data_IF_141862409434
#
_entry.id   IF_141862409434
#
_cell.length_a   1.000
_cell.length_b   1.000
_cell.length_c   1.000
_cell.angle_alpha   90.00
_cell.angle_beta   90.00
_cell.angle_gamma   90.00
#
_symmetry.space_group_name_H-M   'P 1'
#
loop_
_entity.id
_entity.type
_entity.pdbx_description
1 polymer ?
#
# COMPACT_ATOMS: atom_id res chain seq x y z
N UNK A 1 28.15 22.89 -1.59
CA UNK A 1 26.75 23.15 -1.48
C UNK A 1 26.76 23.80 0.40
N UNK A 2 25.49 23.95 0.80
CA UNK A 2 25.55 24.89 2.23
C UNK A 2 25.41 24.02 3.10
N UNK A 3 26.44 23.82 4.33
CA UNK A 3 26.56 23.18 5.63
C UNK A 3 25.50 22.16 5.91
N UNK A 4 24.45 23.24 6.32
CA UNK A 4 23.08 22.61 6.42
C UNK A 4 22.45 21.35 5.38
N UNK A 5 23.07 21.15 4.66
CA UNK A 5 22.54 19.84 3.50
C UNK A 5 23.40 18.25 3.61
N UNK A 6 24.78 18.56 4.09
CA UNK A 6 25.39 17.60 4.38
C UNK A 6 25.16 16.43 5.05
N UNK A 7 23.96 16.29 5.52
CA UNK A 7 23.27 15.02 5.82
C UNK A 7 23.82 14.85 7.25
N UNK A 8 24.76 15.76 7.84
CA UNK A 8 25.09 14.98 8.87
C UNK A 8 24.11 14.60 10.67
N UNK A 9 23.70 13.54 10.63
CA UNK A 9 22.78 13.69 11.67
C UNK A 9 23.24 12.79 12.31
N UNK A 10 22.89 13.80 13.72
CA UNK A 10 23.46 13.04 15.51
C UNK A 10 22.60 12.17 15.75
N UNK A 11 22.17 11.15 14.61
CA UNK A 11 21.88 9.99 15.39
C UNK A 11 22.33 8.24 15.99
N UNK A 12 21.58 7.79 16.50
CA UNK A 12 22.95 6.19 16.39
C UNK A 12 22.95 5.77 15.25
N UNK A 13 23.91 5.14 14.89
CA UNK A 13 24.21 4.05 13.67
C UNK A 13 23.35 4.07 13.12
N UNK A 14 22.96 2.78 13.72
CA UNK A 14 21.65 2.04 12.62
C UNK A 14 20.66 3.22 11.97
N UNK A 15 20.25 3.64 13.02
CA UNK A 15 19.55 5.08 12.03
C UNK A 15 19.78 5.90 11.53
N UNK A 16 21.28 6.33 11.86
CA UNK A 16 22.10 7.32 11.00
C UNK A 16 21.73 6.70 9.36
N UNK A 17 22.40 5.23 9.11
CA UNK A 17 22.54 4.39 7.93
C UNK A 17 21.09 4.82 7.07
N UNK A 18 19.89 4.38 7.63
CA UNK A 18 18.89 4.39 7.12
C UNK A 18 17.98 5.80 6.52
N UNK A 19 19.05 6.75 7.41
CA UNK A 19 17.81 8.26 6.78
C UNK A 19 19.17 8.40 5.78
N UNK A 20 20.35 8.18 5.95
CA UNK A 20 21.20 8.48 4.73
C UNK A 20 20.59 8.31 3.47
N UNK A 21 20.84 6.95 3.57
CA UNK A 21 19.97 6.05 2.48
C UNK A 21 19.07 6.47 1.98
N UNK A 22 17.98 6.65 2.92
CA UNK A 22 16.34 6.84 2.44
C UNK A 22 16.34 8.57 1.94
N UNK A 23 17.45 9.41 2.52
CA UNK A 23 17.68 10.87 1.98
C UNK A 23 18.41 10.38 0.35
N UNK A 24 19.97 9.99 0.63
CA UNK A 24 20.58 9.88 -0.85
C UNK A 24 19.69 8.80 -1.97
N UNK A 25 18.78 8.23 -1.62
CA UNK A 25 17.76 7.16 -2.66
C UNK A 25 16.78 8.48 -2.97
N UNK A 26 15.85 9.50 -2.30
CA UNK A 26 14.65 10.22 -2.17
C UNK A 26 15.80 11.74 -3.04
N UNK A 27 16.69 11.72 -2.95
CA UNK A 27 17.62 12.73 -3.70
C UNK A 27 18.11 12.30 -5.14
N UNK A 28 18.20 10.96 -5.05
CA UNK A 28 18.67 10.77 -6.30
C UNK A 28 17.14 9.93 -7.16
N UNK A 29 16.19 9.78 -6.64
CA UNK A 29 14.75 9.64 -7.48
C UNK A 29 14.17 11.38 -7.77
N UNK A 30 14.30 12.00 -6.73
CA UNK A 30 13.89 13.64 -7.47
C UNK A 30 14.96 13.85 -8.12
N UNK A 31 15.88 14.32 -8.27
CA UNK A 31 16.42 14.98 -9.36
C UNK A 31 17.56 14.21 -10.37
N UNK A 32 17.37 12.68 -10.15
CA UNK A 32 18.10 11.79 -11.23
C UNK A 32 20.03 11.82 -10.93
N UNK A 33 20.38 12.49 -9.90
CA UNK A 33 21.86 12.52 -10.38
C UNK A 33 22.12 12.24 -8.68
N UNK A 34 23.30 10.91 -9.01
CA UNK A 34 24.05 10.98 -7.94
C UNK A 34 24.55 11.43 -6.93
N UNK A 35 25.24 12.63 -7.14
CA UNK A 35 25.78 14.12 -6.38
C UNK A 35 24.84 15.29 -6.65
N UNK A 36 24.73 15.66 -5.27
CA UNK A 36 23.97 17.20 -4.79
C UNK A 36 25.12 17.92 -5.41
N UNK A 37 26.25 17.93 -4.99
CA UNK A 37 27.24 19.17 -5.55
C UNK A 37 27.11 19.34 -6.80
N UNK A 38 27.11 18.15 -8.02
CA UNK A 38 27.01 18.37 -9.27
C UNK A 38 25.68 19.32 -9.22
N UNK A 39 24.49 18.75 -9.02
CA UNK A 39 23.25 19.45 -9.01
C UNK A 39 23.54 20.91 -8.49
N UNK A 40 23.75 21.08 -7.55
CA UNK A 40 24.34 22.37 -6.96
C UNK A 40 24.95 23.41 -8.17
N UNK A 41 26.01 22.80 -8.29
CA UNK A 41 26.92 23.68 -9.29
C UNK A 41 26.08 23.97 -10.85
N UNK A 42 25.40 23.23 -11.34
CA UNK A 42 24.18 23.46 -12.48
C UNK A 42 23.19 24.58 -12.10
N UNK A 43 22.78 24.30 -10.71
CA UNK A 43 21.63 25.23 -10.22
C UNK A 43 21.90 26.64 -9.88
N UNK A 44 24.06 26.92 -9.74
CA UNK A 44 24.23 27.81 -8.72
C UNK A 44 24.63 28.80 -11.09
N UNK A 45 25.04 27.59 -11.57
CA UNK A 45 25.52 28.55 -13.32
C UNK A 45 24.31 28.59 -13.97
N UNK A 46 23.06 28.13 -13.78
CA UNK A 46 22.10 28.35 -14.38
C UNK A 46 21.44 30.06 -13.59
N UNK A 47 22.05 30.30 -13.06
CA UNK A 47 21.38 31.94 -12.82
C UNK A 47 22.37 32.52 -13.95
N UNK A 48 23.40 32.15 -14.49
CA UNK A 48 24.13 33.07 -15.53
C UNK A 48 23.49 32.32 -17.06
N UNK A 49 23.17 31.01 -16.92
CA UNK A 49 23.02 30.23 -18.20
C UNK A 49 21.75 29.65 -18.45
N UNK A 50 20.24 30.44 -18.64
CA UNK A 50 19.22 29.77 -19.32
C UNK A 50 19.03 28.76 -19.79
N UNK A 51 20.06 28.59 -20.88
CA UNK A 51 20.23 27.27 -21.81
C UNK A 51 19.99 25.96 -20.85
N UNK A 52 21.53 25.79 -19.96
CA UNK A 52 21.29 25.07 -18.93
C UNK A 52 20.44 24.50 -18.40
N UNK A 53 19.75 25.30 -17.43
CA UNK A 53 19.00 25.18 -16.97
C UNK A 53 17.36 24.43 -17.44
N UNK A 54 17.37 25.03 -18.91
CA UNK A 54 16.33 24.77 -19.60
C UNK A 54 16.44 23.27 -20.09
N UNK A 55 18.03 22.88 -21.04
CA UNK A 55 18.07 21.61 -20.86
C UNK A 55 18.07 20.05 -19.87
N UNK A 56 18.22 20.85 -18.33
CA UNK A 56 18.31 20.60 -17.32
C UNK A 56 16.39 19.56 -17.05
N UNK A 57 16.06 21.10 -17.04
CA UNK A 57 14.26 20.40 -16.41
C UNK A 57 13.70 20.14 -17.62
N UNK A 58 14.16 20.15 -19.04
CA UNK A 58 13.28 19.22 -20.07
C UNK A 58 13.95 17.86 -20.19
N UNK A 59 15.19 17.31 -19.39
CA UNK A 59 15.92 16.12 -19.02
C UNK A 59 14.87 15.11 -17.78
N UNK A 60 14.65 15.98 -16.93
CA UNK A 60 13.90 15.39 -15.62
C UNK A 60 12.64 15.30 -16.04
N UNK A 61 11.61 16.72 -16.70
CA UNK A 61 10.15 16.24 -16.70
C UNK A 61 10.47 15.20 -17.96
N UNK A 62 10.78 14.94 -19.16
CA UNK A 62 10.81 13.58 -20.05
C UNK A 62 11.15 11.97 -18.83
N UNK A 63 11.82 12.03 -18.17
CA UNK A 63 12.04 11.04 -17.09
C UNK A 63 10.50 11.08 -16.18
N UNK A 64 10.22 11.85 -15.37
CA UNK A 64 9.02 12.06 -14.65
C UNK A 64 7.52 11.64 -15.83
N UNK A 65 7.26 12.75 -16.76
CA UNK A 65 6.50 11.88 -17.93
C UNK A 65 6.46 10.60 -18.31
N UNK A 66 7.76 9.87 -18.41
CA UNK A 66 7.93 8.41 -18.79
C UNK A 66 7.74 7.43 -17.43
N UNK A 67 8.23 8.38 -16.36
CA UNK A 67 7.55 7.10 -15.08
C UNK A 67 6.13 7.26 -14.88
N UNK A 68 5.21 8.10 -15.21
CA UNK A 68 3.92 8.67 -14.93
C UNK A 68 3.35 8.11 -15.68
N UNK A 69 3.54 7.34 -16.75
CA UNK A 69 3.01 7.01 -18.05
C UNK A 69 2.59 5.30 -17.47
N UNK A 70 4.02 5.02 -17.23
CA UNK A 70 4.48 3.75 -16.57
C UNK A 70 4.11 3.27 -15.64
N UNK A 71 3.50 4.48 -14.65
CA UNK A 71 2.76 4.21 -13.26
C UNK A 71 1.37 4.30 -13.66
N UNK A 72 0.76 5.17 -14.83
CA UNK A 72 -0.67 4.71 -15.09
C UNK A 72 -0.79 3.15 -16.09
N UNK A 73 0.09 2.79 -16.64
CA UNK A 73 -0.24 1.37 -17.35
C UNK A 73 -0.36 0.35 -16.14
N UNK A 74 0.93 0.27 -15.20
CA UNK A 74 0.76 -0.61 -14.14
C UNK A 74 -0.79 -0.54 -13.12
N UNK A 75 -1.15 1.00 -12.61
CA UNK A 75 -2.41 1.35 -12.42
C UNK A 75 -3.84 0.79 -13.23
N UNK A 76 -3.95 0.66 -14.62
CA UNK A 76 -4.85 0.45 -15.22
C UNK A 76 -4.86 -1.29 -15.33
N UNK A 77 -3.49 -1.76 -14.89
CA UNK A 77 -3.31 -3.26 -14.83
C UNK A 77 -3.71 -4.00 -13.90
N UNK A 78 -3.52 -3.37 -12.66
CA UNK A 78 -3.91 -3.63 -10.86
C UNK A 78 -5.71 -3.43 -10.82
N UNK A 79 -5.92 -2.34 -11.39
CA UNK A 79 -7.21 -2.07 -11.25
C UNK A 79 -7.92 -2.83 -12.01
N UNK A 80 -7.84 -3.44 -13.27
CA UNK A 80 -8.82 -4.72 -13.88
C UNK A 80 -8.38 -6.04 -13.36
N UNK A 81 -6.93 -6.53 -12.75
CA UNK A 81 -6.93 -7.63 -11.63
C UNK A 81 -8.03 -7.20 -10.08
N UNK A 82 -8.09 -5.98 -9.98
CA UNK A 82 -8.83 -5.61 -8.69
C UNK A 82 -10.22 -5.99 -8.76
N UNK A 83 -10.83 -5.48 -10.33
CA UNK A 83 -12.25 -5.95 -10.90
C UNK A 83 -12.75 -7.37 -11.29
N UNK A 84 -12.06 -7.96 -11.66
CA UNK A 84 -12.22 -9.15 -12.28
C UNK A 84 -12.08 -10.53 -11.23
N UNK A 85 -13.41 -11.16 -11.20
CA UNK A 85 -13.55 -12.53 -10.73
C UNK A 85 -12.19 -13.38 -10.68
N UNK A 86 -11.62 -13.98 -9.97
CA UNK A 86 -10.66 -14.56 -10.57
C UNK A 86 -11.22 -16.67 -11.15
N UNK A 87 -11.07 -17.07 -12.55
CA UNK A 87 -10.74 -17.80 -13.17
C UNK A 87 -10.95 -19.54 -12.57
N UNK A 88 -9.98 -19.54 -12.02
CA UNK A 88 -9.95 -20.62 -10.40
C UNK A 88 -9.80 -19.97 -8.91
N UNK A 89 -10.98 -19.66 -8.27
CA UNK A 89 -11.29 -19.70 -7.14
C UNK A 89 -9.96 -20.42 -5.84
N UNK A 90 -10.11 -21.69 -6.44
CA UNK A 90 -8.80 -22.90 -5.57
C UNK A 90 -7.72 -22.75 -5.54
N UNK A 91 -6.48 -21.81 -6.65
CA UNK A 91 -5.50 -21.35 -7.17
C UNK A 91 -5.45 -20.40 -6.11
N UNK A 92 -5.77 -19.09 -6.07
CA UNK A 92 -5.01 -18.04 -5.69
C UNK A 92 -6.38 -17.50 -5.37
N UNK A 93 -7.31 -17.64 -3.82
CA UNK A 93 -8.07 -16.94 -3.29
C UNK A 93 -7.62 -15.08 -3.58
N UNK A 94 -7.73 -14.45 -4.05
CA UNK A 94 -7.38 -12.97 -3.95
C UNK A 94 -8.96 -12.00 -3.42
N UNK A 95 -10.07 -12.95 -2.98
CA UNK A 95 -11.46 -12.13 -2.83
C UNK A 95 -10.70 -12.50 -1.02
N UNK A 96 -9.98 -12.94 -0.18
CA UNK A 96 -9.99 -12.57 1.01
C UNK A 96 -9.57 -11.38 1.40
N UNK A 97 -10.33 -11.04 2.52
CA UNK A 97 -10.09 -9.65 2.73
C UNK A 97 -8.56 -8.74 2.73
N UNK A 98 -8.06 -9.60 3.03
CA UNK A 98 -6.35 -9.68 3.21
C UNK A 98 -5.58 -9.03 2.18
N UNK A 99 -5.68 -9.94 1.31
CA UNK A 99 -5.23 -9.58 -0.27
C UNK A 99 -6.05 -8.70 -1.10
N UNK A 100 -7.53 -8.25 -1.08
CA UNK A 100 -7.92 -7.12 -1.33
C UNK A 100 -7.45 -5.59 -0.99
N UNK A 101 -7.52 -5.94 0.62
CA UNK A 101 -6.75 -4.37 1.12
C UNK A 101 -5.42 -4.27 0.67
N UNK A 102 -4.80 -5.09 0.78
CA UNK A 102 -3.23 -4.56 -0.30
C UNK A 102 -3.17 -4.40 -1.68
N UNK A 103 -3.89 -5.14 -2.62
CA UNK A 103 -4.49 -4.75 -4.00
C UNK A 103 -5.28 -2.96 -4.07
N UNK A 104 -6.03 -2.92 -3.30
CA UNK A 104 -6.68 -0.95 -3.06
C UNK A 104 -5.31 -0.43 -2.29
N UNK A 105 -4.75 -1.02 -1.36
CA UNK A 105 -3.69 -0.17 -0.97
C UNK A 105 -2.38 0.17 -1.99
N UNK A 106 -2.19 -0.37 -2.78
CA UNK A 106 -1.11 -0.26 -3.57
C UNK A 106 -1.66 0.69 -5.03
N UNK A 107 -3.06 0.73 -5.24
CA UNK A 107 -3.92 1.34 -6.06
C UNK A 107 -3.73 2.85 -6.05
N UNK A 108 -4.39 2.46 -4.48
CA UNK A 108 -3.86 4.05 -3.49
C UNK A 108 -2.87 4.50 -3.70
N UNK A 109 -1.52 3.88 -3.79
CA UNK A 109 -0.46 4.71 -3.41
C UNK A 109 0.38 4.76 -5.13
N UNK A 110 -0.24 4.17 -6.25
CA UNK A 110 0.00 4.47 -7.63
C UNK A 110 -0.79 5.84 -8.19
N UNK A 111 -2.34 6.12 -7.68
CA UNK A 111 -2.78 6.85 -8.10
C UNK A 111 -2.17 8.01 -7.37
N UNK A 112 -1.96 7.89 -5.95
CA UNK A 112 -1.32 9.36 -5.42
C UNK A 112 0.19 9.43 -6.05
N UNK A 113 1.23 8.91 -6.71
CA UNK A 113 2.10 8.69 -6.97
C UNK A 113 2.00 9.39 -8.55
N UNK A 114 0.71 9.34 -9.47
CA UNK A 114 0.04 10.03 -10.44
C UNK A 114 -0.28 11.14 -10.24
N UNK A 115 -0.89 11.37 -9.84
CA UNK A 115 -1.50 12.89 -9.40
C UNK A 115 -0.08 13.62 -8.51
N UNK A 116 0.72 13.81 -7.72
CA UNK A 116 1.71 14.26 -7.56
C UNK A 116 3.24 14.29 -8.09
N UNK A 117 3.17 13.61 -9.01
CA UNK A 117 4.06 13.45 -10.41
C UNK A 117 3.34 14.40 -11.23
N UNK A 118 2.23 14.60 -11.79
CA UNK A 118 1.56 15.40 -12.60
C UNK A 118 2.12 16.88 -11.80
N UNK A 119 1.34 17.06 -10.68
CA UNK A 119 1.76 18.44 -10.19
C UNK A 119 2.79 18.64 -10.18
N UNK A 120 4.14 17.91 -9.81
CA UNK A 120 5.56 18.20 -9.76
C UNK A 120 6.25 18.94 -11.37
N UNK A 121 5.35 17.89 -11.92
CA UNK A 121 6.14 18.74 -13.89
C UNK A 121 5.17 19.55 -13.64
N UNK A 122 4.10 20.33 -13.76
CA UNK A 122 3.54 21.04 -13.90
C UNK A 122 3.99 22.55 -12.86
N UNK A 123 4.68 22.09 -11.54
CA UNK A 123 5.29 23.47 -10.84
C UNK A 123 7.27 23.79 -11.48
N UNK A 124 7.51 22.43 -12.41
CA UNK A 124 8.52 22.56 -12.68
C UNK A 124 8.64 23.41 -14.04
N UNK A 125 7.62 22.96 -14.99
CA UNK A 125 6.99 24.62 -15.90
C UNK A 125 7.51 25.32 -15.36
N UNK A 126 6.57 25.87 -14.43
CA UNK A 126 6.75 27.40 -14.53
C UNK A 126 7.63 27.57 -13.27
N UNK A 127 8.43 26.94 -12.84
CA UNK A 127 9.78 27.29 -11.87
C UNK A 127 10.74 27.88 -12.52
N UNK A 128 11.30 29.17 -11.90
CA UNK A 128 12.16 29.71 -12.80
C UNK A 128 13.61 29.45 -11.80
N UNK A 129 15.00 29.04 -12.11
CA UNK A 129 15.93 29.19 -11.79
C UNK A 129 16.14 29.20 -10.16
N UNK A 130 15.56 30.58 -10.22
CA UNK A 130 16.04 31.28 -9.06
C UNK A 130 14.85 31.34 -7.47
N UNK A 131 14.04 31.24 -8.04
CA UNK A 131 12.72 30.11 -7.18
C UNK A 131 13.09 29.31 -7.31
N UNK A 132 13.26 27.88 -8.11
CA UNK A 132 14.08 26.68 -7.66
C UNK A 132 15.00 26.52 -6.99
N UNK A 133 16.17 27.55 -7.05
CA UNK A 133 17.13 27.31 -5.57
C UNK A 133 16.79 28.05 -4.32
N UNK A 134 16.00 28.80 -3.99
CA UNK A 134 15.74 29.70 -3.18
C UNK A 134 14.72 28.74 -2.17
N UNK A 135 13.80 28.27 -3.19
CA UNK A 135 12.73 27.19 -2.86
C UNK A 135 13.04 25.55 -2.02
N UNK A 136 14.26 24.75 -2.94
CA UNK A 136 14.99 24.07 -2.79
C UNK A 136 15.80 23.66 -1.38
N UNK A 137 16.38 25.06 -1.33
CA UNK A 137 17.38 25.28 -0.55
C UNK A 137 17.51 25.63 1.15
N UNK A 138 15.85 26.65 1.37
CA UNK A 138 15.38 27.25 2.32
C UNK A 138 15.31 26.22 3.33
N UNK A 139 14.79 24.94 2.81
CA UNK A 139 14.63 24.11 3.76
C UNK A 139 14.29 22.49 3.43
N UNK A 140 14.87 21.58 4.10
CA UNK A 140 14.29 20.27 3.79
C UNK A 140 12.85 19.19 3.93
N UNK A 141 12.02 19.94 4.72
CA UNK A 141 10.79 19.76 5.35
C UNK A 141 10.25 20.34 4.15
N UNK A 142 10.41 21.76 3.70
CA UNK A 142 9.58 22.32 2.85
C UNK A 142 9.73 21.85 1.16
N UNK A 143 10.70 21.02 1.02
CA UNK A 143 10.16 21.05 -0.20
C UNK A 143 9.10 19.98 0.00
N UNK A 144 9.05 19.65 0.69
CA UNK A 144 7.40 18.62 1.01
C UNK A 144 6.19 19.19 1.34
N UNK A 145 6.77 20.14 1.99
CA UNK A 145 5.42 21.35 2.60
C UNK A 145 5.44 22.16 1.68
N UNK A 146 6.39 22.63 0.85
CA UNK A 146 5.95 23.80 -0.07
C UNK A 146 5.11 23.04 -1.55
N UNK A 147 5.53 21.87 -1.96
CA UNK A 147 4.69 21.15 -3.40
C UNK A 147 3.31 21.39 -2.31
N UNK A 148 2.84 20.96 -1.57
CA UNK A 148 1.57 20.74 -0.44
C UNK A 148 0.76 22.25 -0.29
N UNK A 149 1.94 23.30 -0.02
CA UNK A 149 0.82 24.65 -0.12
C UNK A 149 1.29 25.20 -1.73
N UNK A 150 1.85 25.16 -2.47
CA UNK A 150 1.76 25.49 -3.81
C UNK A 150 0.46 25.39 -4.42
N UNK A 151 -0.02 23.64 -4.17
CA UNK A 151 -1.08 22.94 -4.30
C UNK A 151 -2.73 23.17 -3.61
N UNK A 152 -1.92 23.73 -1.96
CA UNK A 152 -3.33 24.48 -1.67
C UNK A 152 -3.10 25.96 -2.01
N UNK A 153 -2.49 26.57 -2.79
CA UNK A 153 -2.74 28.03 -3.24
C UNK A 153 -3.12 28.10 -4.55
N UNK A 154 -3.03 27.01 -5.51
CA UNK A 154 -3.69 27.01 -6.70
C UNK A 154 -5.67 26.83 -6.33
N UNK A 155 -5.64 27.53 -7.22
CA UNK A 155 -7.61 28.10 -7.36
C UNK A 155 -8.10 27.03 -7.59
N UNK A 156 -7.63 25.61 -7.94
CA UNK A 156 -8.20 24.46 -8.82
C UNK A 156 -8.48 23.96 -7.18
N UNK A 157 -9.78 23.07 -7.09
CA UNK A 157 -9.58 22.17 -6.64
C UNK A 157 -8.96 20.62 -6.32
N UNK A 158 -8.75 20.58 -7.42
CA UNK A 158 -7.93 19.16 -8.03
C UNK A 158 -6.68 18.96 -7.54
N UNK A 159 -5.79 20.26 -7.53
CA UNK A 159 -4.58 20.00 -6.68
C UNK A 159 -4.68 20.11 -5.27
N UNK A 160 -5.53 20.40 -4.25
CA UNK A 160 -5.73 20.55 -3.26
C UNK A 160 -6.84 18.68 -2.79
N UNK A 161 -7.33 18.64 -3.30
CA UNK A 161 -7.69 17.41 -3.01
C UNK A 161 -6.48 15.91 -3.65
N UNK A 162 -6.13 16.25 -4.77
CA UNK A 162 -4.30 15.59 -4.64
C UNK A 162 -3.53 15.65 -3.25
N UNK A 163 -3.20 16.45 -2.52
CA UNK A 163 -2.29 16.80 -1.80
C UNK A 163 -2.91 16.24 -0.55
N UNK A 164 -3.80 16.01 -0.12
CA UNK A 164 -4.84 15.46 0.83
C UNK A 164 -4.94 14.45 0.90
N UNK A 165 -5.41 13.59 -0.54
CA UNK A 165 -5.11 12.33 -0.63
C UNK A 165 -3.80 11.78 -0.37
N UNK A 166 -2.71 12.54 -0.86
CA UNK A 166 -1.53 11.71 -0.97
C UNK A 166 -0.72 12.03 0.56
N UNK A 167 -1.04 12.76 1.50
CA UNK A 167 -0.95 12.72 3.06
C UNK A 167 -2.06 11.55 3.83
N UNK A 168 -3.08 11.61 3.52
CA UNK A 168 -4.14 11.10 4.24
C UNK A 168 -4.08 10.11 4.07
N UNK A 169 -4.07 9.30 2.70
CA UNK A 169 -4.24 7.79 2.30
C UNK A 169 -3.14 7.14 2.59
N UNK A 170 -1.91 7.10 2.60
CA UNK A 170 -0.66 6.47 3.11
C UNK A 170 -0.78 6.41 4.86
N UNK A 171 -1.30 7.44 5.28
CA UNK A 171 -1.76 7.14 6.48
C UNK A 171 -2.33 6.22 6.90
N UNK A 172 -3.64 6.68 6.46
CA UNK A 172 -4.84 5.81 6.63
C UNK A 172 -5.24 4.34 6.53
N UNK A 173 -4.22 4.34 5.34
CA UNK A 173 -3.90 2.92 4.97
C UNK A 173 -3.07 2.10 5.81
N UNK A 174 -2.12 2.94 6.43
CA UNK A 174 -1.25 1.87 7.64
C UNK A 174 -1.77 1.79 8.73
N UNK A 175 -2.43 3.06 8.89
CA UNK A 175 -3.71 2.69 9.98
C UNK A 175 -4.75 1.38 10.17
N UNK A 176 -5.54 1.40 9.06
CA UNK A 176 -6.78 0.61 8.54
C UNK A 176 -5.96 -0.85 8.48
N UNK A 177 -4.43 -1.38 7.87
CA UNK A 177 -3.33 -2.24 7.94
C UNK A 177 -3.24 -2.52 9.42
N UNK A 178 -2.08 -1.80 9.98
CA UNK A 178 -2.15 -1.83 11.18
C UNK A 178 -2.79 -2.58 12.69
N UNK A 179 -4.17 -1.77 12.37
CA UNK A 179 -5.86 -2.01 12.46
C UNK A 179 -6.36 -3.58 12.10
N UNK A 180 -6.17 -3.92 11.40
CA UNK A 180 -6.89 -4.96 10.46
C UNK A 180 -5.61 -6.13 10.79
N UNK A 181 -4.54 -6.19 11.11
CA UNK A 181 -3.46 -7.20 11.21
C UNK A 181 -3.57 -7.17 13.30
N UNK A 182 -3.59 -5.86 13.96
CA UNK A 182 -3.69 -5.73 15.26
C UNK A 182 -5.01 -6.82 15.79
N UNK A 183 -5.88 -6.84 15.10
CA UNK A 183 -6.98 -7.86 15.21
C UNK A 183 -7.40 -8.55 14.95
N UNK A 184 -6.53 -9.45 14.05
CA UNK A 184 -6.17 -10.65 13.56
C UNK A 184 -5.54 -11.37 14.62
N UNK A 185 -4.33 -10.87 15.12
CA UNK A 185 -3.63 -11.11 16.26
C UNK A 185 -3.79 -11.33 17.71
N UNK A 186 -5.06 -10.25 17.88
CA UNK A 186 -5.82 -10.70 19.45
C UNK A 186 -6.95 -11.63 18.93
N UNK A 187 -7.39 -11.57 17.83
CA UNK A 187 -8.60 -12.71 17.65
C UNK A 187 -8.25 -14.35 17.33
N UNK A 188 -6.45 -14.51 16.97
CA UNK A 188 -5.81 -15.84 16.82
C UNK A 188 -5.00 -16.21 18.31
N UNK A 189 -4.95 -15.09 19.18
CA UNK A 189 -4.81 -15.15 20.23
C UNK A 189 -5.90 -15.94 21.07
N UNK A 190 -6.81 -15.33 20.92
CA UNK A 190 -8.36 -15.47 22.04
C UNK A 190 -8.60 -16.88 21.64
N UNK A 191 -8.76 -16.95 20.16
CA UNK A 191 -9.02 -18.66 19.75
C UNK A 191 -8.17 -19.89 20.53
N UNK A 192 -7.08 -18.68 20.51
CA UNK A 192 -5.83 -20.35 21.31
C UNK A 192 -6.18 -20.60 22.81
N UNK A 193 -6.82 -19.06 23.57
CA UNK A 193 -6.69 -19.37 24.33
C UNK A 193 -7.82 -20.21 24.72
N UNK A 194 -8.87 -19.86 24.01
CA UNK A 194 -10.45 -21.11 24.33
C UNK A 194 -10.18 -22.32 24.05
N UNK A 195 -9.14 -22.52 23.07
CA UNK A 195 -8.66 -24.29 22.58
C UNK A 195 -8.09 -24.86 24.12
N UNK A 196 -7.40 -23.79 24.68
CA UNK A 196 -6.46 -24.37 26.10
C UNK A 196 -7.75 -25.13 26.73
N UNK A 197 -8.75 -23.81 26.75
CA UNK A 197 -9.75 -23.68 28.08
C UNK A 197 -10.38 -25.24 27.41
N UNK A 198 -10.73 -25.32 26.48
CA UNK A 198 -11.27 -26.74 25.99
C UNK A 198 -11.09 -27.85 26.45
N UNK A 199 -9.11 -28.07 25.95
CA UNK A 199 -8.62 -28.62 26.22
C UNK A 199 -8.74 -29.41 27.60
N UNK A 200 -8.28 -28.24 28.42
CA UNK A 200 -8.44 -28.23 30.15
C UNK A 200 -9.63 -29.23 30.61
N UNK A 201 -11.03 -28.37 30.36
CA UNK A 201 -12.22 -29.48 30.66
C UNK A 201 -11.93 -30.99 30.06
N UNK A 202 -11.62 -30.89 28.74
CA UNK A 202 -11.32 -32.07 28.16
C UNK A 202 -10.98 -33.47 29.07
N UNK A 203 -9.75 -32.61 29.57
CA UNK A 203 -8.72 -33.50 30.20
C UNK A 203 -9.34 -33.88 31.73
N UNK A 204 -10.22 -32.95 32.39
CA UNK A 204 -10.78 -32.99 33.84
C UNK A 204 -11.74 -33.47 34.07
N UNK A 205 -12.45 -33.98 32.77
CA UNK A 205 -13.37 -35.14 32.39
C UNK A 205 -13.26 -36.80 32.40
N UNK A 206 -11.71 -36.99 31.73
CA UNK A 206 -11.23 -37.90 32.01
C UNK A 206 -10.38 -38.46 33.34
N UNK A 207 -10.33 -37.50 33.81
CA UNK A 207 -10.10 -37.85 35.34
C UNK A 207 -10.77 -37.68 36.29
N UNK A 208 -12.35 -37.96 36.09
CA UNK A 208 -13.31 -37.64 36.91
C UNK A 208 -13.82 -39.09 37.18
N UNK A 209 -14.41 -39.37 38.64
CA UNK A 209 -14.37 -40.71 39.29
C UNK A 209 -15.20 -41.37 37.88
N UNK A 210 -14.35 -42.61 37.84
CA UNK A 210 -14.93 -43.67 36.85
C UNK A 210 -16.79 -43.87 37.38
N UNK A 211 -17.49 -43.57 37.53
CA UNK A 211 -18.71 -44.27 37.43
C UNK A 211 -19.37 -45.51 36.97
N UNK A 212 -19.05 -46.13 37.91
CA UNK A 212 -19.63 -47.09 37.01
C UNK A 212 -20.89 -47.28 36.45
N UNK A 213 -19.77 -48.46 35.24
CA UNK A 213 -21.28 -48.13 34.47
C UNK A 213 -22.33 -49.30 35.05
N UNK A 214 -23.57 -48.68 35.52
CA UNK A 214 -24.52 -49.82 35.90
C UNK A 214 -25.54 -49.62 34.67
N UNK A 215 -25.11 -50.85 34.05
CA UNK A 215 -25.77 -51.85 33.12
C UNK A 215 -27.50 -51.52 32.88
N UNK A 216 -28.07 -50.24 32.33
CA UNK A 216 -29.19 -50.22 32.34
C UNK A 216 -29.45 -50.99 30.45
N UNK A 217 -29.53 -52.29 30.65
CA UNK A 217 -29.66 -53.04 29.69
C UNK A 217 -31.81 -52.63 29.20
N UNK A 218 -31.39 -51.50 28.93
CA UNK A 218 -33.07 -51.34 28.31
C UNK A 218 -33.12 -50.88 27.10
N UNK A 219 -32.88 -51.87 25.95
CA UNK A 219 -33.14 -51.70 24.66
C UNK A 219 -34.30 -51.50 24.36
N UNK A 220 -34.84 -49.98 24.11
CA UNK A 220 -35.52 -49.22 23.22
C UNK A 220 -34.93 -49.23 21.79
N UNK A 221 -35.32 -50.40 20.86
CA UNK A 221 -35.68 -50.44 19.56
C UNK A 221 -35.81 -48.74 18.91
N UNK A 222 -34.86 -47.88 18.83
CA UNK A 222 -36.07 -46.81 18.07
C UNK A 222 -35.98 -46.98 16.25
N UNK A 223 -36.77 -46.79 15.59
CA UNK A 223 -36.73 -47.53 13.99
C UNK A 223 -35.87 -46.72 13.68
N UNK A 224 -35.11 -46.63 12.91
CA UNK A 224 -34.56 -46.27 11.60
C UNK A 224 -35.40 -44.93 10.88
N UNK A 225 -34.54 -43.83 11.15
CA UNK A 225 -35.35 -43.08 10.02
C UNK A 225 -34.88 -43.47 8.44
N UNK A 226 -35.69 -44.24 7.75
CA UNK A 226 -35.50 -44.71 6.41
C UNK A 226 -34.83 -43.15 5.62
N UNK A 227 -33.67 -43.28 5.25
CA UNK A 227 -32.46 -42.65 4.72
C UNK A 227 -33.67 -42.77 2.99
N UNK A 228 -34.48 -41.42 2.94
CA UNK A 228 -34.61 -40.83 1.61
C UNK A 228 -33.49 -40.54 0.86
N UNK A 229 -33.67 -41.31 0.19
CA UNK A 229 -32.23 -41.39 -1.08
C UNK A 229 -32.82 -40.79 -2.24
N UNK A 230 -33.36 -39.50 -2.03
CA UNK A 230 -33.11 -38.24 -3.23
C UNK A 230 -31.56 -38.78 -3.89
N UNK A 231 -31.42 -39.44 -4.91
CA UNK A 231 -30.47 -39.08 -5.53
C UNK A 231 -31.53 -39.24 -6.90
N UNK A 232 -30.90 -38.16 -7.49
CA UNK A 232 -31.41 -38.30 -8.96
C UNK A 232 -32.28 -37.35 -10.02
N UNK A 233 -32.01 -35.93 -9.63
CA UNK A 233 -32.85 -34.69 -10.34
C UNK A 233 -31.83 -33.77 -10.62
N UNK A 234 -30.90 -33.57 -10.47
CA UNK A 234 -29.80 -32.37 -10.45
C UNK A 234 -28.95 -32.71 -11.85
N UNK A 235 -28.55 -34.28 -12.20
CA UNK A 235 -27.66 -33.59 -13.28
C UNK A 235 -28.58 -33.55 -14.46
N UNK A 236 -29.91 -32.79 -14.89
CA UNK A 236 -29.90 -32.82 -16.85
C UNK A 236 -30.37 -31.50 -17.02
N UNK A 237 -29.93 -30.62 -15.80
CA UNK A 237 -29.66 -29.58 -15.91
C UNK A 237 -28.82 -28.62 -16.70
N UNK A 238 -27.30 -29.18 -16.19
CA UNK A 238 -26.41 -28.59 -16.46
C UNK A 238 -26.06 -28.56 -18.06
N UNK A 239 -26.38 -29.62 -18.52
CA UNK A 239 -26.52 -30.50 -20.29
C UNK A 239 -26.92 -29.39 -21.37
N UNK A 240 -27.89 -28.17 -20.45
CA UNK A 240 -28.39 -27.36 -21.49
C UNK A 240 -28.48 -26.13 -22.01
N UNK A 241 -27.01 -25.73 -20.70
CA UNK A 241 -26.71 -24.55 -21.38
C UNK A 241 -25.37 -23.93 -21.72
N UNK A 242 -24.86 -25.00 -22.28
CA UNK A 242 -23.42 -25.11 -22.84
C UNK A 242 -23.47 -24.77 -23.92
N UNK A 243 -25.02 -24.82 -24.68
CA UNK A 243 -24.65 -24.82 -26.41
C UNK A 243 -25.44 -23.65 -26.97
N UNK A 244 -25.49 -22.19 -26.59
CA UNK A 244 -25.34 -21.57 -27.00
C UNK A 244 -24.53 -20.25 -26.81
#
# INVERSE_FOLDING_TARGET
MPDHWKCKFAYPRPIAIIMELGFTGLCLLSFGSSDLDELWSIMARAEQDKELFTAYKDRVSSRVSVITIVAGLILSTTAAFATTDPPRPRLLDYTQTGAYLCILSSLGIIVGGVIVGSISIFVMTQCTARWCMRTLLSTPMLYGIAINLAAMHAESALPKLGAAVFFIAPFSVAFAFAWTQGLLVVRGAWMSGLRAIGRKARDDRRDGPVVPSVALAGRISMPTPEVLRGDSELGLIESSLQRR
#
